data_IF_476728332543
#
_entry.id   IF_476728332543
#
_cell.length_a   1.000
_cell.length_b   1.000
_cell.length_c   1.000
_cell.angle_alpha   90.00
_cell.angle_beta   90.00
_cell.angle_gamma   90.00
#
_symmetry.space_group_name_H-M   'P 1'
#
loop_
_entity.id
_entity.type
_entity.pdbx_description
1 polymer ?
#
# COMPACT_ATOMS: atom_id res chain seq x y z
N UNK A 1 20.92 -15.80 6.86
CA UNK A 1 20.06 -15.40 6.06
C UNK A 1 18.48 -16.42 6.11
N UNK A 2 17.65 -15.65 6.59
CA UNK A 2 16.30 -16.39 7.02
C UNK A 2 15.67 -16.47 5.74
N UNK A 3 15.34 -17.45 5.07
CA UNK A 3 14.67 -18.16 4.40
C UNK A 3 13.36 -17.69 4.59
N UNK A 4 11.95 -16.47 3.25
CA UNK A 4 11.02 -16.34 3.84
C UNK A 4 10.16 -17.63 3.10
N UNK A 5 9.69 -18.67 3.83
CA UNK A 5 8.50 -19.49 3.76
C UNK A 5 7.70 -18.45 3.43
N UNK A 6 6.84 -18.04 2.68
CA UNK A 6 6.13 -17.64 2.22
C UNK A 6 5.51 -18.42 0.83
N UNK A 7 4.54 -19.38 0.95
CA UNK A 7 3.72 -19.69 -0.33
C UNK A 7 3.22 -18.54 -1.37
N UNK A 8 3.37 -18.14 -2.27
CA UNK A 8 3.30 -17.17 -2.94
C UNK A 8 1.31 -17.28 -2.45
N UNK A 9 1.06 -15.89 -2.71
CA UNK A 9 -0.32 -15.88 -2.08
C UNK A 9 -0.90 -16.00 -3.56
N UNK A 10 -1.52 -17.47 -3.96
CA UNK A 10 -2.12 -17.94 -5.20
C UNK A 10 -3.42 -16.64 -5.75
N UNK A 11 -4.49 -16.39 -4.80
CA UNK A 11 -5.41 -15.33 -5.20
C UNK A 11 -6.23 -14.98 -3.56
N UNK A 12 -6.74 -14.34 -3.39
CA UNK A 12 -7.81 -13.58 -2.57
C UNK A 12 -8.52 -12.75 -2.71
N UNK A 13 -10.03 -13.25 -1.33
CA UNK A 13 -11.22 -12.82 -1.47
C UNK A 13 -11.49 -11.49 -0.77
N UNK A 14 -12.20 -10.42 -1.47
CA UNK A 14 -13.26 -9.12 -1.21
C UNK A 14 -14.02 -8.94 -0.91
N UNK A 15 -14.47 -9.27 0.19
CA UNK A 15 -15.96 -8.92 0.42
C UNK A 15 -16.74 -7.46 0.70
N UNK A 16 -16.92 -7.18 -0.55
CA UNK A 16 -18.23 -5.85 0.03
C UNK A 16 -19.31 -5.71 0.90
N UNK A 17 -19.42 -5.50 1.67
CA UNK A 17 -20.52 -5.33 2.55
C UNK A 17 -21.50 -4.65 2.06
N UNK A 18 -21.40 -3.43 1.59
CA UNK A 18 -22.38 -2.60 0.86
C UNK A 18 -23.22 -3.13 -0.36
N UNK A 19 -22.72 -3.87 -0.90
CA UNK A 19 -23.27 -4.36 -2.34
C UNK A 19 -23.47 -6.20 -2.28
N UNK A 20 -23.12 -6.20 -0.99
CA UNK A 20 -22.96 -7.58 -0.79
C UNK A 20 -22.33 -8.52 -1.89
N UNK A 21 -20.94 -8.11 -2.43
CA UNK A 21 -20.60 -8.23 -3.67
C UNK A 21 -19.11 -9.25 -3.25
N UNK A 22 -18.77 -9.93 -3.61
CA UNK A 22 -17.70 -11.23 -3.51
C UNK A 22 -16.69 -10.81 -5.10
N UNK A 23 -15.43 -10.20 -4.94
CA UNK A 23 -14.81 -10.50 -5.58
C UNK A 23 -13.26 -11.08 -5.24
N UNK A 24 -12.81 -12.05 -6.21
CA UNK A 24 -11.36 -12.42 -6.22
C UNK A 24 -10.76 -12.29 -6.85
N UNK A 25 -9.65 -11.81 -6.31
CA UNK A 25 -8.09 -11.04 -6.92
C UNK A 25 -7.26 -12.04 -7.22
N UNK A 26 -6.80 -12.04 -8.40
CA UNK A 26 -5.62 -13.01 -8.84
C UNK A 26 -4.66 -11.75 -9.02
N UNK A 27 -3.39 -12.17 -7.86
CA UNK A 27 -2.16 -10.89 -7.87
C UNK A 27 -1.46 -11.38 -9.12
N UNK A 28 -1.38 -10.34 -9.95
CA UNK A 28 0.38 -10.61 -11.11
C UNK A 28 1.18 -10.54 -10.31
N UNK A 29 2.27 -11.23 -11.07
CA UNK A 29 3.39 -10.39 -10.83
C UNK A 29 4.02 -9.22 -10.79
N UNK A 30 3.48 -8.42 -11.78
CA UNK A 30 3.43 -6.97 -11.96
C UNK A 30 2.81 -6.13 -10.84
N UNK A 31 1.80 -6.90 -10.12
CA UNK A 31 1.31 -6.03 -9.16
C UNK A 31 1.85 -6.35 -7.72
N UNK A 32 2.51 -7.37 -7.89
CA UNK A 32 3.50 -8.02 -6.47
C UNK A 32 4.84 -7.31 -6.80
N UNK A 33 5.30 -6.79 -7.38
CA UNK A 33 6.37 -6.25 -7.42
C UNK A 33 6.39 -4.60 -7.77
N UNK A 34 5.11 -3.68 -7.97
CA UNK A 34 4.62 -2.63 -7.84
C UNK A 34 3.89 -2.45 -5.93
N UNK A 35 3.56 -3.56 -5.72
CA UNK A 35 3.58 -3.88 -4.01
C UNK A 35 4.57 -3.79 -2.94
N UNK A 36 5.58 -3.94 -3.48
CA UNK A 36 6.99 -4.04 -3.22
C UNK A 36 7.84 -3.24 -2.97
N UNK A 37 7.43 -2.40 -4.33
CA UNK A 37 8.51 -1.26 -4.07
C UNK A 37 7.35 -0.21 -3.47
N UNK A 38 6.25 -0.07 -2.70
CA UNK A 38 5.55 0.67 -2.19
C UNK A 38 5.76 0.23 -0.70
N UNK A 39 6.05 -1.12 -0.60
CA UNK A 39 6.58 -0.95 0.69
C UNK A 39 7.86 -0.91 1.55
N UNK A 40 8.64 -1.03 0.05
CA UNK A 40 9.95 -0.38 0.22
C UNK A 40 10.22 1.61 0.11
N UNK A 41 9.01 1.88 -0.35
CA UNK A 41 8.90 3.28 0.15
C UNK A 41 8.70 3.51 0.99
N UNK A 42 7.58 2.94 1.69
CA UNK A 42 7.01 3.24 3.36
C UNK A 42 8.14 2.82 4.74
N UNK A 43 8.77 1.96 4.47
CA UNK A 43 10.07 1.31 5.10
C UNK A 43 11.02 2.13 5.06
N UNK A 44 11.22 3.32 3.76
CA UNK A 44 12.56 4.02 3.53
C UNK A 44 11.63 5.59 4.64
N UNK A 45 10.46 5.63 4.91
CA UNK A 45 9.68 6.87 5.41
C UNK A 45 9.60 6.45 6.71
N UNK A 46 9.77 5.42 6.98
CA UNK A 46 9.89 5.07 8.62
C UNK A 46 11.22 5.27 9.20
N UNK A 47 12.24 4.90 8.53
CA UNK A 47 13.79 5.02 8.68
C UNK A 47 14.48 6.56 8.94
N UNK A 48 13.86 7.21 7.91
CA UNK A 48 14.79 8.51 7.44
C UNK A 48 13.69 9.78 8.02
N UNK A 49 12.42 9.39 7.92
CA UNK A 49 11.34 10.79 8.05
C UNK A 49 10.52 10.70 6.60
N UNK A 50 9.42 11.84 7.03
CA UNK A 50 8.52 11.87 6.14
C UNK A 50 9.20 12.58 4.75
N UNK A 51 9.25 12.67 3.81
CA UNK A 51 9.65 13.95 3.07
C UNK A 51 8.34 14.78 2.99
N UNK A 52 8.88 16.06 2.42
CA UNK A 52 7.89 17.33 2.50
C UNK A 52 7.23 16.70 1.35
N UNK A 53 6.70 16.44 1.01
CA UNK A 53 5.68 16.46 -0.78
C UNK A 53 4.63 17.08 -0.40
N UNK A 54 3.90 17.82 -1.34
CA UNK A 54 2.99 18.90 -1.63
C UNK A 54 2.60 17.85 -3.02
N UNK A 55 1.68 17.07 -3.09
CA UNK A 55 0.66 16.35 -4.38
C UNK A 55 -0.67 16.79 -4.44
N UNK A 56 -1.08 16.95 -5.36
CA UNK A 56 -2.80 16.94 -5.70
C UNK A 56 -3.38 15.97 -4.68
N UNK A 57 -3.16 15.13 -4.23
CA UNK A 57 -4.17 14.55 -3.32
C UNK A 57 -3.94 14.82 -1.71
N UNK A 58 -3.66 16.05 -1.64
CA UNK A 58 -3.14 16.50 -0.19
C UNK A 58 -4.66 16.96 0.19
N UNK A 59 -5.26 17.30 -1.07
CA UNK A 59 -7.02 18.30 -0.60
C UNK A 59 -7.91 17.29 -0.27
N UNK A 60 -7.69 15.58 -0.47
CA UNK A 60 -8.08 14.75 0.38
C UNK A 60 -7.84 13.87 1.56
N UNK A 61 -6.68 14.51 1.75
CA UNK A 61 -6.13 13.57 2.85
C UNK A 61 -6.47 14.01 4.52
N UNK A 62 -7.27 12.64 5.29
CA UNK A 62 -7.56 12.98 6.22
C UNK A 62 -6.09 13.64 7.26
N UNK A 63 -4.98 13.36 6.77
CA UNK A 63 -4.03 13.73 7.80
C UNK A 63 -3.25 14.81 7.34
N UNK A 64 -3.54 15.69 6.18
CA UNK A 64 -3.25 17.23 6.03
C UNK A 64 -2.96 17.85 7.29
N UNK A 65 -3.40 17.86 8.07
CA UNK A 65 -3.67 19.15 9.31
C UNK A 65 -2.26 19.02 10.05
N UNK A 66 -1.31 16.95 9.83
CA UNK A 66 -0.07 16.62 10.72
C UNK A 66 0.84 16.98 9.41
N UNK A 67 0.85 16.53 8.46
CA UNK A 67 1.38 16.95 7.59
C UNK A 67 1.53 18.35 7.39
N UNK A 68 3.36 19.08 8.07
CA UNK A 68 3.42 20.07 8.11
C UNK A 68 4.02 20.43 6.75
N UNK A 69 2.22 21.43 6.19
CA UNK A 69 2.64 22.04 4.69
C UNK A 69 3.81 23.20 4.44
N UNK A 70 4.95 22.66 4.22
CA UNK A 70 6.06 23.01 4.03
C UNK A 70 6.68 22.89 2.44
#
# INVERSE_FOLDING_TARGET
MARRCGYPVRSALIYYGESETIVEILPTEENIRTLLSVINAINRFLKVGMPRIKSGRCGVCSYRHICLEI
#
